data_IF_599056240336
#
_entry.id   IF_599056240336
#
_cell.length_a   1.000
_cell.length_b   1.000
_cell.length_c   1.000
_cell.angle_alpha   90.00
_cell.angle_beta   90.00
_cell.angle_gamma   90.00
#
_symmetry.space_group_name_H-M   'P 1'
#
loop_
_entity.id
_entity.type
_entity.pdbx_description
1 polymer ?
#
# COMPACT_ATOMS: atom_id res chain seq x y z
N UNK A 1 -46.69 -1.65 13.12
CA UNK A 1 -45.80 -1.04 12.23
C UNK A 1 -44.60 -0.10 12.53
N UNK A 2 -44.12 -0.21 13.89
CA UNK A 2 -42.95 0.62 14.59
C UNK A 2 -42.06 -0.17 14.49
N UNK A 3 -41.95 -1.60 14.48
CA UNK A 3 -40.92 -2.53 14.56
C UNK A 3 -40.67 -2.94 13.16
N UNK A 4 -41.65 -3.01 11.85
CA UNK A 4 -41.21 -3.38 10.75
C UNK A 4 -39.62 -2.12 10.37
N UNK A 5 -40.67 -0.93 10.68
CA UNK A 5 -39.69 0.10 10.07
C UNK A 5 -38.11 0.16 10.92
N UNK A 6 -38.07 -0.14 12.15
CA UNK A 6 -37.06 -0.51 13.03
C UNK A 6 -35.85 -1.52 12.41
N UNK A 7 -36.75 -2.55 12.04
CA UNK A 7 -35.73 -3.50 11.69
C UNK A 7 -35.08 -2.88 9.76
N UNK A 8 -35.70 -2.22 9.50
CA UNK A 8 -34.94 -1.62 7.76
C UNK A 8 -34.23 -1.14 8.22
N UNK A 9 -34.36 -0.01 9.07
CA UNK A 9 -32.89 0.72 9.50
C UNK A 9 -31.68 -0.03 9.91
N UNK A 10 -31.82 -0.62 10.79
CA UNK A 10 -30.82 -1.86 11.24
C UNK A 10 -30.09 -2.57 10.11
N UNK A 11 -31.01 -3.10 9.76
CA UNK A 11 -30.62 -3.76 8.18
C UNK A 11 -29.59 -3.16 6.52
N UNK A 12 -30.51 -1.51 6.83
CA UNK A 12 -29.73 -0.76 5.81
C UNK A 12 -27.89 -0.27 6.44
N UNK A 13 -28.12 -0.36 7.82
CA UNK A 13 -26.83 0.07 8.62
C UNK A 13 -25.35 -0.84 8.59
N UNK A 14 -25.84 -2.06 8.21
CA UNK A 14 -24.99 -2.98 7.94
C UNK A 14 -24.50 -3.20 6.82
N UNK A 15 -24.94 -2.10 5.99
CA UNK A 15 -24.28 -2.84 4.16
C UNK A 15 -23.25 -1.61 4.24
N UNK A 16 -22.74 -0.67 5.05
CA UNK A 16 -21.84 0.11 4.59
C UNK A 16 -20.72 -0.25 5.01
N UNK A 17 -20.40 -1.36 5.68
CA UNK A 17 -18.59 -1.74 6.22
C UNK A 17 -18.22 -2.59 4.97
N UNK A 18 -18.81 -3.36 3.83
CA UNK A 18 -18.61 -4.09 3.16
C UNK A 18 -17.99 -3.50 1.79
N UNK A 19 -17.63 -2.48 1.52
CA UNK A 19 -17.28 -1.70 0.49
C UNK A 19 -15.61 -1.63 -0.07
N UNK A 20 -15.30 -1.25 1.41
CA UNK A 20 -14.01 -0.91 1.27
C UNK A 20 -12.57 -2.05 1.57
N UNK A 21 -12.71 -3.42 1.30
CA UNK A 21 -12.03 -4.37 1.05
C UNK A 21 -11.15 -4.81 -0.74
N UNK A 22 -12.17 -4.54 -1.84
CA UNK A 22 -12.28 -4.92 -2.90
C UNK A 22 -11.06 -3.85 -3.77
N UNK A 23 -11.70 -2.54 -3.64
CA UNK A 23 -10.65 -1.58 -4.63
C UNK A 23 -9.14 -1.80 -4.44
N UNK A 24 -8.59 -2.16 -3.38
CA UNK A 24 -7.19 -2.14 -2.86
C UNK A 24 -6.80 -3.42 -3.35
N UNK A 25 -7.33 -4.65 -3.83
CA UNK A 25 -6.89 -5.61 -4.28
C UNK A 25 -6.39 -5.67 -5.86
N UNK A 26 -7.66 -4.55 -6.69
CA UNK A 26 -7.43 -4.89 -8.14
C UNK A 26 -6.28 -4.20 -8.53
N UNK A 27 -5.93 -3.03 -8.15
CA UNK A 27 -5.02 -1.99 -8.23
C UNK A 27 -3.38 -3.02 -8.33
N UNK A 28 -3.52 -3.77 -6.96
CA UNK A 28 -2.16 -4.57 -6.28
C UNK A 28 -2.13 -6.02 -7.51
N UNK A 29 -3.38 -6.41 -8.11
CA UNK A 29 -3.48 -7.55 -8.90
C UNK A 29 -2.71 -6.99 -10.26
N UNK A 30 -3.14 -5.44 -10.97
CA UNK A 30 -2.80 -4.62 -12.00
C UNK A 30 -1.23 -4.98 -12.25
N UNK A 31 -0.95 -4.31 -11.31
CA UNK A 31 0.59 -3.49 -10.93
C UNK A 31 1.41 -5.24 -10.92
N UNK A 32 0.89 -6.53 -10.07
CA UNK A 32 1.85 -7.76 -10.11
C UNK A 32 1.37 -8.16 -11.52
N UNK A 33 0.53 -7.96 -12.41
CA UNK A 33 0.60 -8.31 -13.68
C UNK A 33 1.60 -7.68 -14.68
N UNK A 34 1.80 -6.43 -14.06
CA UNK A 34 2.82 -5.74 -15.24
C UNK A 34 3.78 -6.04 -15.43
N UNK A 35 4.47 -6.13 -13.53
CA UNK A 35 5.79 -6.26 -13.19
C UNK A 35 6.39 -7.78 -13.88
N UNK A 36 5.55 -8.79 -13.77
CA UNK A 36 5.68 -10.31 -13.64
C UNK A 36 5.82 -10.28 -15.71
N UNK A 37 4.73 -9.51 -16.05
CA UNK A 37 4.84 -9.80 -18.22
C UNK A 37 6.16 -9.09 -18.49
N UNK A 38 6.56 -8.10 -17.76
CA UNK A 38 7.60 -7.04 -18.17
C UNK A 38 8.86 -7.72 -17.78
N UNK A 39 9.11 -8.87 -16.81
CA UNK A 39 10.11 -9.60 -16.62
C UNK A 39 10.82 -7.90 -14.99
N UNK A 40 10.08 -7.19 -14.46
CA UNK A 40 10.53 -6.26 -14.08
C UNK A 40 11.19 -5.88 -12.66
N UNK A 41 12.16 -6.49 -12.52
CA UNK A 41 12.67 -7.37 -10.74
C UNK A 41 12.97 -5.28 -9.81
N UNK A 42 13.27 -5.77 -8.89
CA UNK A 42 13.67 -4.76 -7.83
C UNK A 42 14.79 -4.08 -8.39
N UNK A 43 15.37 -3.24 -8.18
CA UNK A 43 16.44 -2.28 -8.86
C UNK A 43 16.99 -2.22 -7.85
N UNK A 44 18.40 -3.27 -8.20
CA UNK A 44 19.69 -2.74 -7.03
C UNK A 44 20.88 -1.96 -7.72
N UNK A 45 21.10 -2.02 -8.99
CA UNK A 45 22.37 -1.09 -9.67
C UNK A 45 21.20 -0.16 -10.38
N UNK A 46 22.25 0.68 -11.10
CA UNK A 46 22.11 1.43 -12.16
C UNK A 46 21.81 1.12 -13.53
N UNK A 47 22.54 0.19 -14.27
CA UNK A 47 22.64 -1.08 -15.23
C UNK A 47 21.50 -1.51 -14.96
N UNK A 48 20.84 -1.63 -14.02
CA UNK A 48 20.00 -3.02 -13.90
C UNK A 48 18.69 -1.89 -14.51
N UNK A 49 18.81 -0.74 -13.63
CA UNK A 49 16.91 0.61 -13.83
C UNK A 49 17.64 0.34 -16.00
N UNK A 50 18.36 1.09 -16.09
CA UNK A 50 18.92 1.29 -17.47
C UNK A 50 18.24 -0.11 -18.44
N UNK A 51 18.69 -1.14 -18.20
CA UNK A 51 18.61 -2.57 -18.72
C UNK A 51 17.05 -2.83 -18.60
N UNK A 52 16.22 -2.44 -17.81
CA UNK A 52 14.62 -2.52 -17.94
C UNK A 52 13.51 -1.47 -17.79
N UNK A 53 14.40 -0.23 -18.19
CA UNK A 53 13.60 0.91 -18.32
C UNK A 53 12.87 1.13 -17.30
N UNK A 54 13.00 0.88 -16.10
CA UNK A 54 12.06 1.06 -15.26
C UNK A 54 13.07 0.88 -13.91
N UNK A 55 12.89 1.71 -12.78
CA UNK A 55 13.35 1.82 -11.32
C UNK A 55 12.03 1.03 -10.26
N UNK A 56 12.68 0.41 -9.72
CA UNK A 56 11.21 -0.75 -8.98
C UNK A 56 11.75 -0.80 -7.65
N UNK A 57 11.26 -0.15 -6.91
CA UNK A 57 11.39 0.12 -5.46
C UNK A 57 10.48 -0.48 -4.39
N UNK A 58 10.89 -1.28 -3.42
CA UNK A 58 9.79 -1.92 -2.47
C UNK A 58 10.29 -1.24 -0.91
N UNK A 59 9.22 -0.99 -0.19
CA UNK A 59 9.75 -0.55 0.96
C UNK A 59 8.39 -1.63 1.76
N UNK A 60 8.73 -1.58 3.14
CA UNK A 60 8.27 -2.43 4.28
C UNK A 60 7.79 -1.44 5.75
N UNK A 61 6.49 -1.57 5.98
CA UNK A 61 6.52 -0.54 6.84
C UNK A 61 4.87 -1.40 7.96
N UNK A 62 5.64 -0.89 9.19
CA UNK A 62 4.80 -1.66 10.51
C UNK A 62 3.76 -0.48 10.43
N UNK A 63 2.53 -0.83 11.43
CA UNK A 63 1.53 0.16 11.63
C UNK A 63 2.34 0.79 12.59
N UNK A 64 1.69 2.66 12.81
CA UNK A 64 2.06 2.62 14.12
C UNK A 64 1.69 2.74 15.25
N UNK A 65 2.08 2.57 16.45
CA UNK A 65 2.05 1.86 18.22
C UNK A 65 0.75 2.66 18.14
N UNK A 66 0.14 2.04 18.85
CA UNK A 66 -1.57 2.37 19.46
C UNK A 66 -2.62 2.57 18.23
N UNK A 67 -2.55 2.17 17.54
CA UNK A 67 -3.38 2.19 16.17
C UNK A 67 -4.39 1.03 16.12
N UNK A 68 -5.77 1.18 15.71
CA UNK A 68 -6.62 -0.05 15.41
C UNK A 68 -7.76 0.26 14.15
N UNK A 69 -7.74 -1.48 14.08
CA UNK A 69 -8.40 -1.52 12.34
C UNK A 69 -8.61 -0.71 11.37
N UNK A 70 -9.08 0.01 10.80
CA UNK A 70 -8.49 0.89 9.21
C UNK A 70 -7.18 1.46 9.43
N UNK A 71 -7.23 2.33 10.76
CA UNK A 71 -6.01 3.20 11.10
C UNK A 71 -4.59 2.77 10.95
N UNK A 72 -4.38 1.15 11.64
CA UNK A 72 -3.86 0.10 11.18
C UNK A 72 -2.98 0.30 10.08
N UNK A 73 -4.09 -0.51 9.06
CA UNK A 73 -4.30 -0.51 7.92
C UNK A 73 -3.27 0.97 6.93
N UNK A 74 -3.85 1.70 7.34
CA UNK A 74 -3.49 2.99 6.40
C UNK A 74 -2.12 3.70 7.23
N UNK A 75 -1.84 3.38 8.32
CA UNK A 75 -0.15 4.16 8.81
C UNK A 75 0.58 2.70 8.35
N UNK A 76 0.19 1.41 7.98
CA UNK A 76 1.02 0.27 7.73
C UNK A 76 1.36 0.71 6.21
N UNK A 77 0.87 1.11 5.36
CA UNK A 77 0.72 1.27 4.32
C UNK A 77 1.39 2.81 3.71
N UNK A 78 1.23 3.86 4.69
CA UNK A 78 2.12 5.18 4.37
C UNK A 78 3.49 4.98 5.24
N UNK A 79 3.54 4.35 6.06
CA UNK A 79 4.90 3.88 6.21
C UNK A 79 5.44 3.14 5.28
N UNK A 80 5.32 2.39 4.69
CA UNK A 80 5.66 1.40 3.02
C UNK A 80 6.18 2.23 2.27
N UNK A 81 5.38 2.99 2.38
CA UNK A 81 5.32 4.26 0.82
C UNK A 81 6.65 5.19 1.19
N UNK A 82 6.51 5.31 2.47
CA UNK A 82 7.78 6.18 2.95
C UNK A 82 9.30 5.57 3.09
N UNK A 83 8.96 4.68 3.08
CA UNK A 83 10.62 3.72 2.80
C UNK A 83 10.65 3.05 1.00
N UNK A 84 9.62 3.09 0.99
CA UNK A 84 10.10 2.72 -0.72
C UNK A 84 10.40 4.31 -1.26
N UNK A 85 9.92 5.11 -1.05
CA UNK A 85 10.33 6.49 -1.86
C UNK A 85 11.49 7.30 -0.98
N UNK A 86 12.40 6.85 0.20
CA UNK A 86 13.72 6.56 0.51
C UNK A 86 14.44 5.24 0.22
N UNK A 87 14.25 4.33 -0.43
CA UNK A 87 15.36 3.46 -1.33
C UNK A 87 15.22 4.59 -2.43
N UNK A 88 13.94 4.75 -3.32
CA UNK A 88 13.91 5.41 -4.64
C UNK A 88 15.49 6.90 -4.49
N UNK A 89 15.20 7.48 -3.32
CA UNK A 89 16.00 8.99 -3.19
C UNK A 89 17.49 8.66 -3.04
N UNK A 90 17.76 7.22 -2.40
CA UNK A 90 18.84 6.79 -1.57
C UNK A 90 19.80 6.13 -2.90
N UNK A 91 18.99 5.32 -4.16
CA UNK A 91 19.34 4.62 -5.60
C UNK A 91 19.68 6.04 -6.27
N UNK A 92 18.76 7.08 -6.13
CA UNK A 92 19.06 7.99 -7.34
C UNK A 92 20.35 9.03 -6.85
N UNK A 93 20.75 9.44 -5.45
CA UNK A 93 21.76 10.52 -5.09
C UNK A 93 22.22 9.86 -4.44
N UNK A 94 22.55 8.84 -4.18
CA UNK A 94 23.92 8.74 -3.57
C UNK A 94 24.03 8.59 -2.31
N UNK A 95 22.88 8.75 -1.53
CA UNK A 95 22.78 9.27 0.19
C UNK A 95 21.84 8.35 0.78
N UNK A 96 22.84 8.04 1.83
CA UNK A 96 21.92 7.25 2.95
C UNK A 96 20.82 7.87 3.73
N UNK A 97 19.16 7.88 3.72
CA UNK A 97 18.57 8.46 4.34
C UNK A 97 18.27 7.71 5.82
N UNK A 98 18.93 7.66 6.92
CA UNK A 98 18.46 7.48 8.12
C UNK A 98 17.87 8.36 9.01
N UNK A 99 16.35 7.48 9.63
CA UNK A 99 15.41 8.32 10.02
C UNK A 99 14.39 7.07 10.93
N UNK A 100 14.67 7.50 12.26
CA UNK A 100 13.71 6.76 13.31
C UNK A 100 12.52 6.98 13.22
N UNK A 101 11.43 5.73 12.71
CA UNK A 101 10.45 5.63 12.12
C UNK A 101 9.45 4.88 13.22
N UNK A 102 8.98 5.25 13.84
CA UNK A 102 8.52 4.14 15.50
C UNK A 102 6.80 4.14 15.36
#
# INVERSE_FOLDING_TARGET
MKTRIMLAVVAMMGITSLALGDEVDNRFQKARKYLNDNRVNITTSIEQAYSQDAILVVGEGLPKKGTTGVQKRLTAITAAKVVAQRHLAELLEGVAVVSETT
#
